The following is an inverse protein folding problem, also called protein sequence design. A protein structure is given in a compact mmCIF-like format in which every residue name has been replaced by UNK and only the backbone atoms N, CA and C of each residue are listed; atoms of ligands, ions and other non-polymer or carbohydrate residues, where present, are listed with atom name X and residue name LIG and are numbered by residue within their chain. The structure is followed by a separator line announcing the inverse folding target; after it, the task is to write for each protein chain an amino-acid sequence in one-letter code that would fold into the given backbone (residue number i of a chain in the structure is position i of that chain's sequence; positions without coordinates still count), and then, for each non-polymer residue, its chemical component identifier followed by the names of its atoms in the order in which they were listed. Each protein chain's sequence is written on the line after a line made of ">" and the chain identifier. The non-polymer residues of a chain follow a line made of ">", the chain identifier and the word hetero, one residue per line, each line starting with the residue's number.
data_IF_468859597062
#
_entry.id   IF_468859597062
#
_cell.length_a   1.000
_cell.length_b   1.000
_cell.length_c   1.000
_cell.angle_alpha   90.00
_cell.angle_beta   90.00
_cell.angle_gamma   90.00
#
_symmetry.space_group_name_H-M   'P 1'
#
loop_
_entity.id
_entity.type
_entity.pdbx_description
1 polymer ?
#
# COMPACT_ATOMS: atom_id res chain seq x y z
N UNK A 1 -40.32 68.58 -2.65
CA UNK A 1 -39.27 69.85 -2.30
C UNK A 1 -38.50 69.93 -1.07
N UNK A 2 -37.36 69.04 -1.38
CA UNK A 2 -36.64 69.52 0.08
C UNK A 2 -35.83 70.15 0.24
N UNK A 3 -36.36 71.24 1.46
CA UNK A 3 -35.89 72.64 1.70
C UNK A 3 -34.56 72.25 2.18
N UNK A 4 -33.44 73.08 1.47
CA UNK A 4 -32.01 72.79 2.04
C UNK A 4 -32.15 73.06 4.09
N UNK A 5 -32.96 73.77 4.26
CA UNK A 5 -32.92 74.87 5.77
C UNK A 5 -33.76 74.20 6.37
N UNK A 6 -34.74 72.71 5.98
CA UNK A 6 -34.95 71.96 7.40
C UNK A 6 -34.55 71.40 8.07
N UNK A 7 -35.28 71.37 9.48
CA UNK A 7 -34.70 70.89 10.78
C UNK A 7 -34.01 69.69 10.63
N UNK A 8 -32.81 69.58 11.71
CA UNK A 8 -31.78 68.65 11.35
C UNK A 8 -32.61 67.27 11.78
N UNK A 9 -32.79 66.01 11.10
CA UNK A 9 -33.50 64.84 11.80
C UNK A 9 -32.81 64.55 12.31
N UNK A 10 -32.82 63.95 13.80
CA UNK A 10 -32.00 63.01 14.94
C UNK A 10 -32.95 62.19 15.39
N UNK A 11 -31.96 61.43 16.37
CA UNK A 11 -32.72 59.88 16.57
C UNK A 11 -33.32 59.91 17.76
N UNK A 12 -34.71 59.81 17.76
CA UNK A 12 -35.61 59.61 18.61
C UNK A 12 -34.72 59.16 20.29
N UNK A 13 -34.79 59.56 21.58
CA UNK A 13 -33.98 59.23 22.30
C UNK A 13 -34.93 58.24 23.21
N UNK A 14 -36.24 58.16 23.16
CA UNK A 14 -37.04 57.04 23.78
C UNK A 14 -36.89 56.10 23.10
N UNK A 15 -36.62 55.81 22.11
CA UNK A 15 -36.71 54.58 21.26
C UNK A 15 -34.93 53.54 21.44
N UNK A 16 -34.10 54.68 22.64
CA UNK A 16 -32.71 53.99 22.68
C UNK A 16 -32.52 52.90 23.56
N UNK A 17 -33.72 51.93 24.15
CA UNK A 17 -33.38 51.24 25.20
C UNK A 17 -34.37 50.00 24.20
N UNK A 18 -35.12 50.28 23.00
CA UNK A 18 -35.67 49.17 22.35
C UNK A 18 -33.97 48.99 21.25
N UNK A 19 -33.73 49.94 20.59
CA UNK A 19 -32.91 49.50 19.63
C UNK A 19 -31.35 49.31 20.17
N UNK A 20 -31.65 49.02 21.65
CA UNK A 20 -30.05 48.53 22.30
C UNK A 20 -30.49 46.74 22.48
N UNK A 21 -31.88 46.58 22.37
CA UNK A 21 -32.28 44.79 22.58
C UNK A 21 -32.06 44.70 21.06
N UNK A 22 -32.96 45.35 20.22
CA UNK A 22 -33.07 45.03 19.03
C UNK A 22 -31.28 44.97 18.48
N UNK A 23 -30.37 45.39 18.53
CA UNK A 23 -28.71 45.43 18.58
C UNK A 23 -28.27 44.07 18.76
N UNK A 24 -28.86 44.09 20.53
CA UNK A 24 -28.27 42.83 20.98
C UNK A 24 -28.76 41.69 20.44
N UNK A 25 -29.86 41.49 20.01
CA UNK A 25 -30.48 40.11 19.19
C UNK A 25 -29.96 40.23 18.00
N UNK A 26 -29.67 41.19 16.94
CA UNK A 26 -29.03 41.28 15.91
C UNK A 26 -27.81 41.26 15.53
N UNK A 27 -27.27 41.32 16.02
CA UNK A 27 -25.20 41.71 15.87
C UNK A 27 -25.05 41.52 14.64
N UNK A 28 -25.26 41.08 13.83
CA UNK A 28 -24.83 41.13 12.36
C UNK A 28 -25.68 41.88 11.52
N UNK A 29 -26.76 42.03 11.99
CA UNK A 29 -27.23 43.14 11.06
C UNK A 29 -26.47 44.55 11.27
N UNK A 30 -26.66 45.38 9.87
CA UNK A 30 -25.98 46.51 10.03
C UNK A 30 -27.00 47.72 10.34
N UNK A 31 -27.23 49.30 11.14
CA UNK A 31 -28.00 49.69 11.45
C UNK A 31 -27.64 50.68 10.29
N UNK A 32 -26.86 51.07 9.80
CA UNK A 32 -26.65 52.23 8.36
C UNK A 32 -26.64 51.51 7.17
N UNK A 33 -26.53 52.24 5.88
CA UNK A 33 -26.92 52.27 4.63
C UNK A 33 -25.65 53.24 4.21
N UNK A 34 -24.72 52.09 3.39
CA UNK A 34 -24.24 52.93 2.39
C UNK A 34 -24.58 53.25 1.02
N UNK A 35 -25.78 52.96 0.51
CA UNK A 35 -26.55 54.19 -0.42
C UNK A 35 -26.98 55.28 -0.21
N UNK A 36 -26.91 55.57 1.54
CA UNK A 36 -27.03 56.84 1.59
C UNK A 36 -26.22 56.95 2.77
N UNK A 37 -24.58 57.08 2.23
CA UNK A 37 -23.35 57.02 2.97
C UNK A 37 -23.34 57.02 4.16
N UNK A 38 -23.42 55.81 4.38
CA UNK A 38 -23.20 55.44 5.67
C UNK A 38 -24.24 55.51 6.74
N UNK A 39 -24.75 56.57 6.56
CA UNK A 39 -26.17 57.11 7.32
C UNK A 39 -27.19 56.18 8.41
N UNK A 40 -27.56 56.66 9.66
CA UNK A 40 -28.22 55.20 10.32
C UNK A 40 -29.73 55.41 10.11
N UNK A 41 -30.34 53.70 9.92
CA UNK A 41 -31.48 53.92 9.47
C UNK A 41 -32.41 54.27 10.22
N UNK A 42 -32.26 54.42 11.53
CA UNK A 42 -33.11 54.51 12.38
C UNK A 42 -33.30 56.17 12.41
N UNK A 43 -32.39 57.14 12.30
CA UNK A 43 -32.94 58.25 12.00
C UNK A 43 -34.26 59.08 10.84
N UNK A 44 -34.11 58.06 9.93
CA UNK A 44 -35.11 57.88 8.84
C UNK A 44 -36.29 56.83 9.83
N UNK A 45 -36.42 55.91 10.35
CA UNK A 45 -37.64 55.45 10.79
C UNK A 45 -38.33 56.45 12.02
N UNK A 46 -37.52 57.43 12.79
CA UNK A 46 -37.77 58.29 13.98
C UNK A 46 -38.14 59.39 13.13
N UNK A 47 -37.75 59.84 11.89
CA UNK A 47 -38.33 61.29 11.10
C UNK A 47 -39.59 60.72 9.90
N UNK A 48 -39.92 59.70 10.31
CA UNK A 48 -40.70 59.94 9.22
C UNK A 48 -41.72 60.14 8.90
N UNK A 49 -42.47 60.91 9.41
CA UNK A 49 -43.73 61.19 9.22
C UNK A 49 -43.10 63.08 8.66
N UNK A 50 -41.85 63.50 9.48
CA UNK A 50 -41.52 64.73 9.11
C UNK A 50 -41.13 65.01 7.83
N UNK A 51 -40.36 63.50 7.14
CA UNK A 51 -40.27 63.75 5.96
C UNK A 51 -41.56 63.36 4.88
N UNK A 52 -42.56 63.68 5.28
CA UNK A 52 -43.71 63.55 4.61
C UNK A 52 -44.39 62.15 4.10
N UNK A 53 -44.14 61.36 5.25
CA UNK A 53 -44.27 59.88 5.66
C UNK A 53 -45.80 59.80 6.10
N UNK A 54 -46.82 59.33 5.37
CA UNK A 54 -48.23 59.10 6.12
C UNK A 54 -48.22 57.52 7.26
N UNK A 55 -48.34 57.62 8.21
CA UNK A 55 -48.74 56.35 8.78
C UNK A 55 -49.80 55.57 8.60
N UNK A 56 -49.63 55.55 6.96
CA UNK A 56 -50.61 54.42 6.89
C UNK A 56 -50.76 53.38 7.61
N UNK A 57 -51.43 53.19 8.32
CA UNK A 57 -51.51 51.65 8.94
C UNK A 57 -52.14 50.33 7.80
N UNK A 58 -51.03 49.35 7.97
CA UNK A 58 -51.24 48.28 6.26
C UNK A 58 -52.63 48.28 6.17
N UNK A 59 -52.82 48.57 4.75
CA UNK A 59 -54.17 48.09 4.20
C UNK A 59 -55.39 48.78 3.79
N UNK A 60 -55.00 49.72 3.02
CA UNK A 60 -56.37 50.41 2.12
C UNK A 60 -55.35 50.03 0.60
N UNK A 61 -56.24 49.29 0.14
CA UNK A 61 -55.19 49.16 -1.70
C UNK A 61 -56.20 50.12 -2.23
N UNK A 62 -55.14 50.92 -2.75
CA UNK A 62 -56.24 51.95 -3.68
C UNK A 62 -57.22 51.50 -4.63
N UNK A 63 -58.38 51.45 -5.30
CA UNK A 63 -59.09 50.94 -6.07
C UNK A 63 -58.08 50.79 -7.35
N UNK A 64 -57.99 49.68 -7.86
CA UNK A 64 -57.14 49.78 -9.43
C UNK A 64 -58.15 50.19 -9.90
N UNK A 65 -57.77 51.44 -10.72
CA UNK A 65 -58.21 52.25 -11.66
C UNK A 65 -57.96 51.33 -12.75
N UNK A 66 -58.82 50.35 -13.61
CA UNK A 66 -58.45 49.39 -14.65
C UNK A 66 -58.65 50.13 -16.09
N UNK A 67 -57.65 50.75 -16.79
CA UNK A 67 -57.03 51.15 -17.58
C UNK A 67 -57.07 49.73 -18.08
N UNK A 68 -57.55 49.76 -19.94
CA UNK A 68 -58.07 48.45 -20.54
C UNK A 68 -56.78 48.16 -21.17
N UNK A 69 -55.20 48.75 -20.73
CA UNK A 69 -53.86 48.12 -21.27
C UNK A 69 -53.05 47.63 -19.91
N UNK A 70 -53.64 47.83 -18.58
CA UNK A 70 -53.10 47.15 -17.70
C UNK A 70 -52.61 45.51 -17.31
N UNK A 71 -53.93 44.81 -17.90
CA UNK A 71 -53.93 43.54 -17.64
C UNK A 71 -52.85 42.61 -18.67
N UNK A 72 -52.65 43.29 -20.05
CA UNK A 72 -51.98 42.46 -20.96
C UNK A 72 -50.32 43.27 -20.51
N UNK A 73 -49.99 43.84 -19.79
CA UNK A 73 -48.66 44.58 -19.54
C UNK A 73 -48.07 43.29 -18.36
N UNK A 74 -48.75 43.53 -17.48
CA UNK A 74 -48.86 42.15 -16.15
C UNK A 74 -48.97 40.65 -16.31
N UNK A 75 -49.99 40.26 -17.91
CA UNK A 75 -49.56 38.94 -18.10
C UNK A 75 -47.96 38.63 -19.15
N UNK A 76 -47.66 39.99 -20.06
CA UNK A 76 -46.33 39.66 -20.52
C UNK A 76 -45.13 39.59 -19.70
N UNK A 77 -45.50 40.49 -18.95
CA UNK A 77 -44.43 40.73 -17.56
C UNK A 77 -44.75 39.44 -16.74
N UNK A 78 -45.52 38.53 -16.29
CA UNK A 78 -45.29 37.08 -15.85
C UNK A 78 -44.68 36.29 -17.09
N UNK A 79 -45.32 36.66 -17.96
CA UNK A 79 -44.91 35.20 -19.31
C UNK A 79 -42.94 35.45 -19.57
N UNK A 80 -42.61 36.85 -19.57
CA UNK A 80 -40.89 37.30 -19.91
C UNK A 80 -40.06 36.28 -18.67
N UNK A 81 -41.01 36.55 -17.51
CA UNK A 81 -40.05 36.11 -16.01
C UNK A 81 -40.06 34.18 -16.29
N UNK A 82 -41.27 33.37 -16.52
CA UNK A 82 -41.38 32.70 -16.48
C UNK A 82 -40.54 31.98 -17.58
N UNK A 83 -40.21 32.65 -18.53
CA UNK A 83 -39.41 32.18 -19.86
C UNK A 83 -37.95 32.77 -19.40
N UNK A 84 -37.47 34.00 -18.66
CA UNK A 84 -36.43 33.74 -17.96
C UNK A 84 -35.64 33.06 -16.98
N UNK A 85 -37.10 32.47 -15.85
CA UNK A 85 -36.67 31.26 -15.10
C UNK A 85 -35.88 29.78 -15.96
N UNK A 86 -37.26 29.80 -16.66
CA UNK A 86 -36.73 28.55 -17.51
C UNK A 86 -35.61 28.26 -18.60
N UNK A 87 -35.11 29.25 -19.08
CA UNK A 87 -33.65 29.71 -19.33
C UNK A 87 -32.50 29.56 -18.65
N UNK A 88 -32.89 29.88 -17.17
CA UNK A 88 -31.63 29.60 -16.06
C UNK A 88 -31.96 28.59 -15.85
N UNK A 89 -32.80 27.89 -15.13
CA UNK A 89 -32.74 25.87 -15.36
C UNK A 89 -31.60 25.62 -16.51
N UNK A 90 -32.21 25.60 -17.49
CA UNK A 90 -31.86 25.14 -18.40
C UNK A 90 -30.30 25.45 -18.36
N UNK A 91 -29.89 26.83 -18.46
CA UNK A 91 -28.11 26.63 -17.99
C UNK A 91 -27.81 25.86 -16.97
N UNK A 92 -28.10 25.69 -15.99
CA UNK A 92 -27.96 25.24 -14.89
C UNK A 92 -27.90 23.96 -15.06
N UNK A 93 -28.89 23.01 -15.80
CA UNK A 93 -28.79 21.78 -15.90
C UNK A 93 -27.49 21.35 -17.03
N UNK A 94 -27.46 22.30 -18.14
CA UNK A 94 -26.39 21.95 -18.63
C UNK A 94 -24.75 21.96 -18.09
N UNK A 95 -24.78 23.12 -17.36
CA UNK A 95 -23.55 23.71 -16.51
C UNK A 95 -23.40 22.23 -15.39
N UNK A 96 -24.27 21.38 -14.72
CA UNK A 96 -24.34 20.33 -14.11
C UNK A 96 -23.93 19.17 -14.87
N UNK A 97 -24.40 19.04 -15.66
CA UNK A 97 -24.14 17.75 -16.58
C UNK A 97 -22.82 17.63 -17.32
N UNK A 98 -22.08 19.23 -17.96
CA UNK A 98 -20.97 19.08 -18.13
C UNK A 98 -20.13 19.12 -16.82
N UNK A 99 -20.33 19.67 -15.66
CA UNK A 99 -19.40 19.30 -14.48
C UNK A 99 -19.17 18.08 -14.17
N UNK A 100 -20.28 17.09 -14.70
CA UNK A 100 -20.36 15.70 -14.00
C UNK A 100 -19.43 14.99 -14.84
N UNK A 101 -19.62 15.69 -16.21
CA UNK A 101 -19.07 14.47 -17.17
C UNK A 101 -17.78 14.82 -17.26
N UNK A 102 -17.28 16.11 -16.45
CA UNK A 102 -15.60 16.84 -16.59
C UNK A 102 -15.15 15.57 -14.84
N UNK A 103 -15.70 15.90 -14.05
CA UNK A 103 -15.22 15.52 -12.93
C UNK A 103 -15.34 13.63 -13.22
N UNK A 104 -16.21 13.26 -13.95
CA UNK A 104 -15.68 11.70 -14.04
C UNK A 104 -14.36 11.22 -14.70
N UNK A 105 -13.84 12.34 -15.74
CA UNK A 105 -12.81 12.07 -16.75
C UNK A 105 -11.65 12.11 -15.32
N UNK A 106 -12.04 13.36 -14.36
CA UNK A 106 -10.85 13.44 -13.64
C UNK A 106 -10.60 12.29 -13.00
N UNK A 107 -11.89 11.84 -11.96
CA UNK A 107 -12.02 10.48 -11.28
C UNK A 107 -11.21 9.04 -12.38
N UNK A 108 -11.97 9.19 -13.58
CA UNK A 108 -11.25 8.26 -14.12
C UNK A 108 -9.75 8.30 -14.00
N UNK A 109 -8.78 9.17 -14.79
CA UNK A 109 -7.89 9.04 -14.73
C UNK A 109 -6.86 9.85 -13.32
N UNK A 110 -7.82 9.61 -12.38
CA UNK A 110 -7.04 9.66 -11.02
C UNK A 110 -6.97 8.32 -10.65
N UNK A 111 -8.09 7.18 -10.53
CA UNK A 111 -8.60 6.11 -10.57
C UNK A 111 -6.87 5.30 -11.44
N UNK A 112 -6.53 6.09 -12.44
CA UNK A 112 -5.74 5.23 -13.89
C UNK A 112 -4.27 5.78 -12.97
N UNK A 113 -3.59 6.75 -12.00
CA UNK A 113 -2.74 6.82 -11.80
C UNK A 113 -2.43 6.17 -10.52
N UNK A 114 -3.12 5.74 -9.45
CA UNK A 114 -3.24 5.15 -8.51
C UNK A 114 -3.32 3.59 -8.81
N UNK A 115 -3.84 2.94 -9.99
CA UNK A 115 -3.35 1.95 -10.16
C UNK A 115 -2.19 1.88 -10.78
N UNK A 116 -1.95 2.49 -11.69
CA UNK A 116 0.06 2.33 -12.15
C UNK A 116 0.62 2.57 -10.87
N UNK A 117 0.62 3.25 -10.12
CA UNK A 117 1.49 3.41 -8.97
C UNK A 117 1.59 2.03 -8.21
N UNK A 118 0.07 1.34 -7.89
CA UNK A 118 0.19 0.16 -7.22
C UNK A 118 1.06 -0.96 -7.93
N UNK A 119 0.69 -0.91 -9.27
CA UNK A 119 1.29 -1.94 -10.22
C UNK A 119 2.73 -1.53 -10.26
N UNK A 120 3.40 -0.60 -10.63
CA UNK A 120 4.41 -0.19 -9.91
C UNK A 120 5.65 -0.94 -8.61
N UNK A 121 4.50 -0.56 -7.74
CA UNK A 121 4.77 -0.79 -6.21
C UNK A 121 5.04 -2.87 -6.48
N UNK A 122 4.00 -3.23 -6.61
CA UNK A 122 3.75 -4.39 -6.62
C UNK A 122 5.24 -5.04 -7.36
N UNK A 123 5.41 -4.64 -8.49
CA UNK A 123 6.30 -5.21 -9.43
C UNK A 123 7.92 -5.28 -8.86
N UNK A 124 8.26 -3.60 -8.10
CA UNK A 124 9.54 -3.58 -7.39
C UNK A 124 9.29 -4.51 -6.29
N UNK A 125 8.02 -4.72 -5.03
CA UNK A 125 8.32 -5.77 -4.38
C UNK A 125 8.08 -7.05 -4.83
N UNK A 126 7.76 -7.15 -6.11
CA UNK A 126 7.79 -8.93 -5.94
C UNK A 126 9.55 -8.87 -6.85
N UNK A 127 10.47 -8.00 -7.33
CA UNK A 127 11.92 -8.03 -7.30
C UNK A 127 12.81 -7.90 -6.50
N UNK A 128 12.00 -7.28 -5.32
CA UNK A 128 13.01 -7.33 -3.96
C UNK A 128 12.74 -9.31 -3.57
N UNK A 129 11.88 -9.52 -3.62
CA UNK A 129 10.97 -10.69 -2.78
C UNK A 129 12.20 -11.63 -3.51
N UNK A 130 12.16 -11.77 -5.35
CA UNK A 130 12.78 -12.52 -6.15
C UNK A 130 14.39 -12.01 -5.73
N UNK A 131 15.01 -11.19 -5.50
CA UNK A 131 16.63 -11.03 -5.20
C UNK A 131 17.06 -11.32 -3.96
N UNK A 132 16.13 -11.49 -2.92
CA UNK A 132 16.04 -11.91 -1.52
C UNK A 132 16.16 -13.75 -1.61
N UNK A 133 15.32 -14.38 -2.91
CA UNK A 133 15.30 -15.65 -2.93
C UNK A 133 16.19 -16.11 -3.41
N UNK A 134 17.27 -15.36 -4.44
CA UNK A 134 18.05 -16.03 -5.38
C UNK A 134 19.47 -16.15 -4.28
N UNK A 135 19.80 -15.12 -3.41
CA UNK A 135 20.60 -14.32 -2.56
C UNK A 135 20.71 -15.64 -1.67
N UNK A 136 19.43 -16.14 -1.38
CA UNK A 136 19.18 -17.02 -0.29
C UNK A 136 19.77 -18.64 -0.69
N UNK A 137 19.09 -18.60 -2.30
CA UNK A 137 19.12 -20.11 -3.04
C UNK A 137 20.68 -20.60 -3.09
N UNK A 138 21.10 -19.61 -3.83
CA UNK A 138 23.07 -19.18 -3.96
C UNK A 138 23.84 -19.17 -2.73
N UNK A 139 23.34 -19.06 -1.38
CA UNK A 139 24.37 -19.42 -0.33
C UNK A 139 23.57 -20.89 0.01
N UNK A 140 22.66 -21.00 -0.60
CA UNK A 140 22.27 -22.82 -0.15
C UNK A 140 22.78 -23.69 -0.63
N UNK A 141 22.86 -23.20 -2.15
CA UNK A 141 23.92 -24.17 -3.12
C UNK A 141 25.44 -23.97 -2.89
N UNK A 142 25.78 -23.11 -2.66
CA UNK A 142 27.17 -23.23 -1.98
C UNK A 142 27.42 -23.73 -0.69
N UNK A 143 26.59 -23.87 -0.05
CA UNK A 143 26.50 -24.81 1.45
C UNK A 143 26.52 -25.99 1.21
N UNK A 144 25.77 -26.64 -0.03
CA UNK A 144 25.30 -27.99 -0.21
C UNK A 144 26.33 -28.39 -1.46
N UNK A 145 27.09 -27.51 -2.00
CA UNK A 145 28.48 -28.12 -2.58
C UNK A 145 29.43 -28.07 -1.82
N UNK A 146 29.85 -27.16 -0.78
CA UNK A 146 30.71 -28.00 0.78
C UNK A 146 31.02 -28.50 1.23
N UNK A 147 29.37 -29.50 1.47
CA UNK A 147 29.11 -30.31 2.28
C UNK A 147 29.03 -31.27 1.38
N UNK A 148 28.85 -31.33 -0.49
CA UNK A 148 29.38 -32.61 -1.34
C UNK A 148 31.04 -32.88 -1.00
N UNK A 149 31.62 -31.79 -1.33
CA UNK A 149 33.08 -31.99 -1.45
C UNK A 149 33.65 -32.52 -0.30
N UNK A 150 33.38 -31.99 1.00
CA UNK A 150 33.48 -32.87 1.74
C UNK A 150 33.52 -34.01 2.33
N UNK A 151 32.05 -34.26 1.72
CA UNK A 151 31.85 -35.82 1.88
C UNK A 151 32.52 -36.99 0.50
N UNK A 152 32.65 -36.33 -0.48
CA UNK A 152 33.44 -36.79 -1.61
C UNK A 152 34.93 -36.80 -1.25
N UNK A 153 35.72 -36.07 -0.54
CA UNK A 153 37.00 -36.44 0.21
C UNK A 153 37.05 -37.69 0.94
N UNK A 154 35.85 -37.57 2.04
CA UNK A 154 36.21 -38.54 3.06
C UNK A 154 35.83 -40.35 2.32
N UNK A 155 34.66 -39.76 1.43
CA UNK A 155 34.34 -41.22 0.77
C UNK A 155 36.00 -41.53 -0.16
N UNK A 156 36.58 -40.36 -0.91
CA UNK A 156 37.71 -41.25 -1.10
C UNK A 156 39.25 -41.69 -0.30
N UNK A 157 39.37 -40.88 0.86
CA UNK A 157 39.92 -41.54 2.01
C UNK A 157 39.47 -42.74 2.21
N UNK A 158 38.64 -43.17 2.90
CA UNK A 158 38.23 -44.51 2.70
C UNK A 158 38.02 -45.51 2.10
N UNK A 159 37.93 -45.27 0.27
CA UNK A 159 38.43 -45.54 -0.39
C UNK A 159 39.97 -45.94 -0.73
N UNK A 160 40.87 -45.13 -0.46
CA UNK A 160 42.11 -44.97 -0.61
C UNK A 160 42.56 -45.97 0.87
N UNK A 161 42.13 -45.85 1.91
CA UNK A 161 42.30 -46.83 2.85
C UNK A 161 42.15 -48.22 2.80
N UNK A 162 41.07 -48.49 1.98
CA UNK A 162 40.43 -49.54 1.73
C UNK A 162 41.68 -50.50 0.66
N UNK A 163 41.69 -49.78 0.12
CA UNK A 163 42.91 -49.85 -1.37
C UNK A 163 43.93 -50.01 -0.51
N UNK A 164 44.65 -49.86 0.07
CA UNK A 164 46.46 -49.44 1.09
C UNK A 164 45.93 -50.76 1.76
N UNK A 165 44.72 -51.09 2.51
CA UNK A 165 44.60 -52.23 3.23
C UNK A 165 44.90 -54.10 2.53
N UNK A 166 43.92 -53.75 1.39
CA UNK A 166 43.79 -54.57 0.55
C UNK A 166 45.21 -54.96 -0.04
N UNK A 167 46.15 -53.86 -0.23
CA UNK A 167 46.88 -54.38 -1.05
C UNK A 167 48.36 -54.86 0.48
N UNK A 168 47.82 -54.46 1.77
CA UNK A 168 49.36 -55.21 2.57
C UNK A 168 48.36 -56.27 2.56
N UNK A 169 47.16 -56.86 2.86
CA UNK A 169 46.91 -57.93 3.38
C UNK A 169 47.20 -58.77 1.86
N UNK A 170 47.48 -58.22 0.62
CA UNK A 170 47.73 -59.42 -0.53
C UNK A 170 49.82 -59.41 -0.72
N UNK A 171 49.96 -58.21 0.14
CA UNK A 171 51.80 -58.59 0.53
C UNK A 171 51.82 -59.68 1.69
N UNK A 172 51.26 -59.29 2.98
CA UNK A 172 51.04 -60.40 3.75
C UNK A 172 51.07 -62.29 3.25
N UNK A 173 50.13 -62.22 2.34
CA UNK A 173 49.84 -63.31 1.80
C UNK A 173 51.28 -63.96 0.96
N UNK A 174 51.69 -62.69 0.23
CA UNK A 174 53.16 -63.34 -0.45
C UNK A 174 54.04 -63.79 0.08
N UNK A 175 54.26 -62.91 1.70
CA UNK A 175 55.50 -63.26 2.41
C UNK A 175 55.00 -64.52 3.17
N UNK A 176 54.22 -65.08 3.17
CA UNK A 176 53.24 -66.63 3.80
C UNK A 176 54.19 -67.32 2.84
N UNK A 177 53.91 -67.32 1.43
CA UNK A 177 53.82 -68.03 0.70
C UNK A 177 55.27 -68.12 0.23
N UNK A 178 56.30 -67.16 0.66
CA UNK A 178 57.81 -67.16 0.58
C UNK A 178 58.45 -67.78 1.70
N UNK A 179 57.73 -67.59 3.02
CA UNK A 179 58.18 -68.16 3.95
C UNK A 179 57.89 -69.83 3.72
N UNK A 180 57.33 -70.00 3.70
CA UNK A 180 56.53 -71.43 3.15
C UNK A 180 57.58 -72.03 1.85
N UNK A 181 58.23 -71.60 1.27
CA UNK A 181 58.72 -72.12 0.42
C UNK A 181 60.25 -71.67 0.75
N UNK A 182 60.91 -71.17 1.28
CA UNK A 182 62.10 -71.12 1.81
C UNK A 182 62.08 -72.54 2.92
N UNK A 183 61.11 -72.54 3.87
CA UNK A 183 60.74 -73.57 4.64
C UNK A 183 61.29 -74.69 4.13
N UNK A 184 60.42 -74.56 3.00
CA UNK A 184 60.71 -76.46 2.27
C UNK A 184 61.76 -76.45 2.27
N UNK A 185 62.83 -75.35 1.33
CA UNK A 185 64.20 -75.30 0.63
C UNK A 185 64.77 -75.65 1.34
N UNK A 186 64.90 -74.67 2.81
CA UNK A 186 65.38 -75.61 4.06
C UNK A 186 65.65 -76.78 4.35
N UNK A 187 64.30 -77.38 4.56
CA UNK A 187 63.79 -78.96 4.93
C UNK A 187 64.83 -79.98 3.88
N UNK A 188 64.49 -79.33 2.26
CA UNK A 188 65.27 -80.51 1.28
C UNK A 188 66.78 -80.76 1.67
N UNK A 189 67.23 -79.31 2.30
CA UNK A 189 68.64 -79.33 2.37
C UNK A 189 69.38 -79.78 3.35
N UNK A 190 68.72 -79.85 5.02
CA UNK A 190 68.45 -80.77 5.72
C UNK A 190 68.42 -81.69 5.71
N UNK A 191 67.82 -82.26 4.48
CA UNK A 191 67.24 -83.92 4.81
C UNK A 191 68.56 -84.37 3.44
N UNK A 192 68.67 -83.69 2.86
CA UNK A 192 70.06 -83.87 1.92
C UNK A 192 71.22 -84.24 2.94
N UNK A 193 71.14 -83.30 3.95
CA UNK A 193 72.79 -83.37 4.62
C UNK A 193 72.19 -84.28 6.33
N UNK A 194 71.59 -85.07 6.07
CA UNK A 194 70.86 -86.13 7.13
C UNK A 194 71.18 -87.58 5.88
N UNK A 195 72.03 -88.17 6.92
CA UNK A 195 72.86 -89.52 6.31
C UNK A 195 72.23 -90.52 6.18
N UNK A 196 71.17 -91.22 4.58
CA UNK A 196 70.24 -91.76 4.93
C UNK A 196 71.06 -93.12 5.78
N UNK A 197 70.03 -93.21 6.82
CA UNK A 197 70.66 -94.40 7.56
C UNK A 197 70.22 -96.12 6.54
N UNK A 198 71.12 -96.80 5.58
CA UNK A 198 71.15 -97.82 5.19
C UNK A 198 71.03 -99.06 6.38
N UNK A 199 69.94 -99.90 5.77
CA UNK A 199 69.45 -100.33 6.69
C UNK A 199 70.33 -102.40 7.65
N UNK A 200 69.71 -102.67 8.44
CA UNK A 200 69.52 -104.23 8.92
C UNK A 200 68.40 -104.60 9.19
N UNK A 201 68.03 -105.88 8.20
CA UNK A 201 66.98 -106.57 8.53
C UNK A 201 67.22 -108.04 9.30
N UNK A 202 66.47 -108.43 9.96
CA UNK A 202 67.04 -110.35 10.41
C UNK A 202 66.34 -110.22 11.79
N UNK A 203 65.28 -110.77 12.60
CA UNK A 203 65.24 -112.46 12.49
C UNK A 203 65.75 -112.67 13.95
N UNK A 204 65.25 -112.83 15.00
CA UNK A 204 63.81 -114.07 14.93
C UNK A 204 63.18 -114.28 16.43
N UNK A 205 62.10 -114.59 16.56
CA UNK A 205 61.74 -115.93 17.56
C UNK A 205 61.16 -115.36 18.99
N UNK A 206 60.58 -115.90 18.99
CA UNK A 206 59.26 -116.80 20.20
C UNK A 206 59.28 -116.42 21.99
N UNK A 207 57.81 -116.90 21.99
CA UNK A 207 58.03 -117.21 24.17
C UNK A 207 57.90 -115.77 24.47
N UNK A 208 56.36 -115.97 25.37
CA UNK A 208 55.89 -117.01 25.59
C UNK A 208 54.53 -116.42 26.83
N UNK A 209 53.37 -117.16 26.73
CA UNK A 209 51.98 -116.93 27.42
C UNK A 209 52.26 -116.28 29.20
N UNK A 210 51.85 -115.84 29.07
CA UNK A 210 50.64 -116.00 30.38
C UNK A 210 49.86 -115.27 30.50
#
# INVERSE_FOLDING_TARGET
>A
MATPEGPRLTRNPDNSGFDEREKSRNKRLQTSSNRLGARDLRVLRDNFTEMGGTSTTFSQKRPVQETPGTTAYVTAKRFNARQRMQEMEKRVTMNEDTQNAAGLEVANLTAYFREDANRRADAEEKRRREDLNERRETERKEREEREQTRREEENRRVQELAERRRQFDERMKLDRQEAGERHQQMMILLSAFMPKKQGSQKEDENSTHL
#
